data_IF_061720070819
#
_entry.id   IF_061720070819
#
_cell.length_a   1.000
_cell.length_b   1.000
_cell.length_c   1.000
_cell.angle_alpha   90.00
_cell.angle_beta   90.00
_cell.angle_gamma   90.00
#
_symmetry.space_group_name_H-M   'P 1'
#
loop_
_entity.id
_entity.type
_entity.pdbx_description
1 polymer ?
#
# COMPACT_ATOMS: atom_id res chain seq x y z
N UNK A 1 7.38 -28.84 -33.99
CA UNK A 1 6.67 -27.62 -34.27
C UNK A 1 5.67 -26.91 -33.99
N UNK A 2 4.45 -27.57 -34.04
CA UNK A 2 3.21 -27.25 -33.33
C UNK A 2 2.57 -27.11 -32.02
N UNK A 3 3.44 -28.58 -31.45
CA UNK A 3 3.30 -28.47 -30.05
C UNK A 3 4.05 -27.28 -29.15
N UNK A 4 5.05 -26.91 -29.25
CA UNK A 4 5.97 -25.42 -29.21
C UNK A 4 5.14 -24.18 -29.07
N UNK A 5 4.45 -24.09 -30.14
CA UNK A 5 3.77 -23.15 -31.01
C UNK A 5 2.37 -22.69 -30.09
N UNK A 6 1.65 -24.22 -29.77
CA UNK A 6 0.35 -24.12 -29.44
C UNK A 6 1.16 -23.52 -27.68
N UNK A 7 1.69 -24.24 -27.18
CA UNK A 7 2.13 -23.68 -25.26
C UNK A 7 2.53 -22.23 -25.03
N UNK A 8 3.22 -21.52 -26.47
CA UNK A 8 3.48 -20.69 -26.33
C UNK A 8 2.43 -19.51 -26.51
N UNK A 9 1.29 -20.02 -27.05
CA UNK A 9 0.00 -19.32 -27.57
C UNK A 9 -0.58 -19.20 -26.13
N UNK A 10 -0.69 -20.53 -25.69
CA UNK A 10 -1.53 -20.29 -24.71
C UNK A 10 -0.82 -19.78 -23.34
N UNK A 11 0.41 -19.38 -23.25
CA UNK A 11 0.89 -18.77 -22.30
C UNK A 11 1.19 -17.32 -22.92
N UNK A 12 1.03 -17.05 -23.87
CA UNK A 12 0.52 -15.48 -24.00
C UNK A 12 -1.04 -15.45 -23.63
N UNK A 13 -1.85 -15.86 -23.78
CA UNK A 13 -3.14 -16.22 -23.38
C UNK A 13 -3.43 -15.96 -22.04
N UNK A 14 -2.49 -16.62 -20.92
CA UNK A 14 -2.46 -16.41 -20.07
C UNK A 14 -1.88 -15.30 -19.27
N UNK A 15 -1.38 -14.32 -19.43
CA UNK A 15 -0.64 -13.19 -19.20
C UNK A 15 -1.74 -12.31 -18.73
N UNK A 16 -1.74 -12.04 -17.36
CA UNK A 16 -2.51 -11.18 -17.03
C UNK A 16 -1.72 -10.03 -16.19
N UNK A 17 -2.15 -8.38 -17.37
CA UNK A 17 -1.24 -6.98 -16.68
C UNK A 17 -1.76 -7.17 -15.58
N UNK A 18 -0.84 -7.14 -14.34
CA UNK A 18 -1.14 -6.37 -12.89
C UNK A 18 -0.72 -4.99 -13.10
N UNK A 19 -2.01 -4.38 -12.57
CA UNK A 19 -2.34 -2.35 -12.48
C UNK A 19 -2.43 -2.69 -11.32
N UNK A 20 -1.20 -1.55 -11.08
CA UNK A 20 -1.40 -0.79 -9.63
C UNK A 20 -2.55 0.02 -9.72
N UNK A 21 -3.22 0.79 -8.94
CA UNK A 21 -4.01 1.77 -8.68
C UNK A 21 -3.19 2.81 -8.01
N UNK A 22 -3.09 3.90 -8.81
CA UNK A 22 -2.72 4.61 -7.22
C UNK A 22 -3.78 6.21 -6.50
N UNK A 23 -3.52 6.07 -5.29
CA UNK A 23 -4.61 6.71 -4.58
C UNK A 23 -3.90 7.55 -4.47
N UNK A 24 -4.32 9.28 -4.97
CA UNK A 24 -3.73 10.90 -4.16
C UNK A 24 -4.67 11.20 -3.21
N UNK A 25 -4.37 11.35 -2.47
CA UNK A 25 -4.56 11.84 -1.27
C UNK A 25 -4.00 13.13 -0.21
N UNK A 26 -4.63 13.95 0.80
CA UNK A 26 -3.73 14.85 1.55
C UNK A 26 -3.72 14.18 2.87
N UNK A 27 -2.60 13.68 3.24
CA UNK A 27 -2.58 13.42 4.75
C UNK A 27 -3.13 13.95 5.58
N UNK A 28 -3.91 13.57 6.65
CA UNK A 28 -4.55 13.97 7.35
C UNK A 28 -4.53 13.43 8.79
N UNK A 29 -4.10 12.56 9.17
CA UNK A 29 -3.83 12.08 10.38
C UNK A 29 -2.58 10.66 10.32
N UNK A 30 -1.66 10.59 11.60
CA UNK A 30 -1.42 9.41 11.99
C UNK A 30 -1.81 8.74 12.95
N UNK A 31 -2.01 6.94 12.66
CA UNK A 31 -2.93 6.24 13.72
C UNK A 31 -1.55 5.33 14.29
N UNK A 32 -0.56 5.24 13.76
CA UNK A 32 0.48 4.65 14.21
C UNK A 32 1.99 4.77 13.22
N UNK A 33 3.08 4.00 13.68
CA UNK A 33 4.10 3.89 12.64
C UNK A 33 4.05 3.76 11.87
N UNK A 34 3.62 2.93 10.91
CA UNK A 34 3.08 1.83 9.16
C UNK A 34 1.94 2.70 9.26
N UNK A 35 0.88 3.42 9.86
CA UNK A 35 -0.56 3.35 9.22
C UNK A 35 -0.66 5.12 9.31
N UNK A 36 -1.18 5.36 8.19
CA UNK A 36 -1.92 6.90 8.22
C UNK A 36 -3.01 7.36 7.54
N UNK A 37 -3.51 8.44 7.81
CA UNK A 37 -4.83 8.50 7.15
C UNK A 37 -4.67 9.44 6.23
N UNK A 38 -5.30 9.33 4.56
CA UNK A 38 -5.47 10.16 3.39
C UNK A 38 -6.66 10.93 3.41
N UNK A 39 -6.80 11.84 2.91
CA UNK A 39 -8.29 12.71 2.75
C UNK A 39 -8.01 12.46 1.29
N UNK A 40 -8.95 12.21 0.62
CA UNK A 40 -9.44 11.56 -1.19
C UNK A 40 -10.56 12.19 -1.82
N UNK A 41 -10.87 12.60 -2.58
CA UNK A 41 -11.95 13.52 -3.03
C UNK A 41 -12.88 14.13 -2.30
N UNK A 42 -12.10 15.34 -1.59
CA UNK A 42 -12.82 16.10 -0.34
C UNK A 42 -12.91 15.77 0.63
N UNK A 43 -13.49 14.88 0.85
CA UNK A 43 -14.05 14.03 2.16
C UNK A 43 -13.73 12.92 3.02
N UNK A 44 -13.36 11.89 1.53
CA UNK A 44 -13.14 10.34 1.99
C UNK A 44 -12.12 10.58 2.38
N UNK A 45 -12.42 9.62 3.90
CA UNK A 45 -10.82 9.09 4.45
C UNK A 45 -10.36 7.52 4.25
N UNK A 46 -9.51 7.41 4.05
CA UNK A 46 -8.61 6.33 4.02
C UNK A 46 -7.70 5.51 4.64
N UNK A 47 -7.79 4.74 5.48
CA UNK A 47 -6.37 4.47 6.03
C UNK A 47 -5.55 3.66 5.59
N UNK A 48 -4.60 4.02 5.57
CA UNK A 48 -3.29 2.94 4.58
C UNK A 48 -2.35 2.58 5.45
N UNK A 49 -1.80 1.50 5.32
CA UNK A 49 -0.81 0.94 6.43
C UNK A 49 0.14 0.78 4.98
N UNK A 50 1.17 0.93 5.12
CA UNK A 50 2.38 0.95 4.48
C UNK A 50 2.85 -0.72 4.69
N UNK A 51 2.82 -1.10 3.30
CA UNK A 51 3.19 -2.52 3.20
C UNK A 51 4.54 -3.06 3.89
N UNK A 52 5.35 -3.85 3.94
CA UNK A 52 6.15 -4.25 4.92
C UNK A 52 6.88 -3.42 5.78
N UNK A 53 6.22 -2.60 6.48
CA UNK A 53 6.81 -1.79 7.35
C UNK A 53 5.92 -2.64 8.47
N UNK A 54 6.43 -3.54 10.24
CA UNK A 54 6.15 -2.86 10.97
C UNK A 54 6.40 -2.80 11.98
N UNK A 55 5.45 -1.51 13.17
CA UNK A 55 5.92 -0.40 13.46
C UNK A 55 5.01 -0.55 15.01
N UNK A 56 5.55 -0.63 16.46
CA UNK A 56 4.78 -0.39 17.67
C UNK A 56 3.60 0.27 17.97
N UNK A 57 2.81 -0.62 18.07
CA UNK A 57 1.26 0.52 18.01
C UNK A 57 1.60 1.58 18.93
N UNK A 58 0.00 1.87 19.40
CA UNK A 58 0.75 3.24 20.18
C UNK A 58 0.35 2.49 21.78
N UNK A 59 0.13 1.35 22.25
CA UNK A 59 0.40 0.79 23.66
C UNK A 59 2.30 0.66 24.19
N UNK A 60 2.42 0.33 22.85
CA UNK A 60 3.90 -0.89 22.81
C UNK A 60 4.56 0.36 23.38
N UNK A 61 6.00 -0.27 24.05
CA UNK A 61 6.58 0.75 23.96
C UNK A 61 7.13 1.11 22.73
N UNK A 62 7.99 2.60 22.96
CA UNK A 62 8.20 3.20 21.70
C UNK A 62 7.36 3.86 20.43
N UNK A 63 5.79 2.97 20.51
CA UNK A 63 4.65 3.61 19.91
C UNK A 63 4.69 4.85 19.69
N UNK A 64 4.48 6.24 20.97
CA UNK A 64 4.48 7.40 20.39
C UNK A 64 5.76 7.96 19.40
N UNK A 65 7.02 7.42 19.71
CA UNK A 65 8.12 7.34 19.14
C UNK A 65 8.00 7.40 17.74
N UNK A 66 7.62 6.25 17.33
CA UNK A 66 7.80 5.23 16.17
C UNK A 66 6.06 6.33 15.29
N UNK A 67 5.33 7.09 15.91
CA UNK A 67 4.36 7.18 15.13
C UNK A 67 4.28 8.91 15.01
N UNK A 68 5.58 9.56 16.07
CA UNK A 68 6.45 10.56 15.62
C UNK A 68 7.39 10.85 14.79
N UNK A 69 8.02 10.23 13.93
CA UNK A 69 8.78 9.39 13.25
C UNK A 69 7.93 9.73 12.18
N UNK A 70 6.75 8.73 11.71
CA UNK A 70 6.11 9.48 10.52
C UNK A 70 5.85 10.56 10.07
N UNK A 71 5.05 11.26 11.69
CA UNK A 71 4.93 13.01 11.51
C UNK A 71 5.80 13.82 10.78
N UNK A 72 6.86 13.67 11.00
CA UNK A 72 7.78 14.60 11.22
C UNK A 72 8.17 15.26 9.67
N UNK A 73 7.45 14.84 8.52
CA UNK A 73 7.82 15.43 6.63
C UNK A 73 7.30 16.29 6.59
#
# INVERSE_FOLDING_TARGET
MNKVLRHVYLALLLSCPSVAEEIVGRAVGISDGDTLIIMVNGNKQIKVRLAEIDAPEKSQPFGQRSKQSLSDS
#
